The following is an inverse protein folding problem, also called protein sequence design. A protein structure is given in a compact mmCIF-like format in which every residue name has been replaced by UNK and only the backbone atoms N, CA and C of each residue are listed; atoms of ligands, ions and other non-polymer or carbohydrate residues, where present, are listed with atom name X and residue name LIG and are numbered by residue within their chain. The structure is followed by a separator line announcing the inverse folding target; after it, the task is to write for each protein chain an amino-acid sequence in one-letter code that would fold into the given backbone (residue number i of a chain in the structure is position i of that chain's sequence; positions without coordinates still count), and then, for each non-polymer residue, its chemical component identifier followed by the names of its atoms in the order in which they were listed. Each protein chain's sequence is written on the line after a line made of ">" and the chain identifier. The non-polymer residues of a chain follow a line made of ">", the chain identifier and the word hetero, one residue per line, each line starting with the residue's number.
data_IF_119757086512
#
_entry.id   IF_119757086512
#
_cell.length_a   1.000
_cell.length_b   1.000
_cell.length_c   1.000
_cell.angle_alpha   90.00
_cell.angle_beta   90.00
_cell.angle_gamma   90.00
#
_symmetry.space_group_name_H-M   'P 1'
#
loop_
_entity.id
_entity.type
_entity.pdbx_description
1 polymer ?
#
# COMPACT_ATOMS: atom_id res chain seq x y z
N UNK A 1 -2.88 -32.61 4.23
CA UNK A 1 -4.30 -31.54 4.09
C UNK A 1 -3.56 -30.14 5.06
N UNK A 2 -2.59 -29.33 4.91
CA UNK A 2 -2.23 -28.42 6.01
C UNK A 2 -3.74 -27.47 5.99
N UNK A 3 -4.07 -26.93 7.22
CA UNK A 3 -5.42 -26.71 7.67
C UNK A 3 -5.22 -25.42 6.89
N UNK A 4 -6.00 -24.47 6.08
CA UNK A 4 -6.48 -23.16 6.46
C UNK A 4 -6.67 -22.11 7.36
N UNK A 5 -5.62 -21.32 7.97
CA UNK A 5 -5.96 -20.41 8.86
C UNK A 5 -6.14 -18.77 8.45
N UNK A 6 -7.04 -18.49 9.30
CA UNK A 6 -7.72 -16.81 9.17
C UNK A 6 -6.24 -15.65 9.67
N UNK A 7 -5.40 -15.36 8.92
CA UNK A 7 -4.16 -14.53 9.25
C UNK A 7 -5.24 -12.77 8.86
N UNK A 8 -4.99 -11.95 9.86
CA UNK A 8 -5.50 -10.75 9.41
C UNK A 8 -6.49 -10.33 9.02
N UNK A 9 -7.35 -11.14 8.64
CA UNK A 9 -8.73 -11.21 7.70
C UNK A 9 -8.17 -12.12 6.36
N UNK A 10 -7.40 -12.97 6.42
CA UNK A 10 -6.96 -13.54 4.93
C UNK A 10 -6.71 -14.99 5.27
N UNK A 11 -7.22 -16.11 4.31
CA UNK A 11 -6.92 -17.36 4.17
C UNK A 11 -5.57 -17.35 3.87
N UNK A 12 -4.54 -18.52 4.70
CA UNK A 12 -3.37 -18.81 4.77
C UNK A 12 -3.00 -20.31 4.31
N UNK A 13 -2.67 -20.95 3.38
CA UNK A 13 -2.17 -22.20 3.83
C UNK A 13 -1.21 -22.36 4.95
N UNK A 14 -1.12 -22.84 6.10
CA UNK A 14 -0.08 -23.25 7.35
C UNK A 14 0.82 -23.53 6.78
N UNK A 15 2.27 -23.79 6.97
CA UNK A 15 3.46 -24.12 6.52
C UNK A 15 4.11 -24.46 8.42
N UNK A 16 3.92 -25.59 8.93
CA UNK A 16 3.98 -26.75 9.71
C UNK A 16 3.28 -26.77 11.29
N UNK A 17 3.36 -25.72 12.08
CA UNK A 17 2.59 -25.80 13.15
C UNK A 17 1.66 -24.41 13.07
N UNK A 18 0.67 -23.93 13.47
CA UNK A 18 -0.83 -23.18 13.24
C UNK A 18 -0.21 -22.06 14.11
N UNK A 19 0.24 -21.10 13.14
CA UNK A 19 0.39 -19.80 13.77
C UNK A 19 1.63 -18.89 12.40
N UNK A 20 2.09 -18.07 13.12
CA UNK A 20 2.67 -16.98 11.93
C UNK A 20 4.19 -17.92 12.42
N UNK A 21 4.40 -19.22 12.49
CA UNK A 21 5.84 -19.62 13.24
C UNK A 21 6.61 -20.31 12.03
N UNK A 22 6.93 -19.66 11.27
CA UNK A 22 7.77 -19.62 9.94
C UNK A 22 7.75 -18.06 9.05
N UNK A 23 9.31 -18.39 8.64
CA UNK A 23 9.24 -17.43 7.35
C UNK A 23 8.61 -17.35 6.54
N UNK A 24 8.31 -18.44 6.24
CA UNK A 24 7.61 -18.37 4.78
C UNK A 24 5.91 -17.96 4.90
N UNK A 25 5.32 -18.42 6.28
CA UNK A 25 4.14 -17.44 6.36
C UNK A 25 3.97 -16.36 6.69
N UNK A 26 5.09 -15.50 7.11
CA UNK A 26 5.44 -13.74 7.13
C UNK A 26 5.04 -13.63 5.68
N UNK A 27 6.16 -14.50 4.25
CA UNK A 27 5.90 -13.97 3.24
C UNK A 27 4.99 -14.06 2.66
N UNK A 28 3.94 -15.24 3.08
CA UNK A 28 2.50 -15.48 2.65
C UNK A 28 1.99 -14.45 2.58
N UNK A 29 1.53 -14.44 3.65
CA UNK A 29 0.72 -13.27 4.10
C UNK A 29 1.31 -11.85 4.17
N UNK A 30 2.31 -11.56 3.77
CA UNK A 30 2.55 -10.45 3.08
C UNK A 30 2.78 -10.12 1.58
N UNK A 31 2.78 -11.04 1.30
CA UNK A 31 2.29 -11.19 -0.46
C UNK A 31 0.74 -11.37 -0.34
N UNK A 32 -0.02 -11.82 -0.25
CA UNK A 32 -1.16 -12.20 -0.17
C UNK A 32 -2.04 -10.66 0.10
N UNK A 33 -1.61 -9.76 1.36
CA UNK A 33 -2.06 -8.59 1.54
C UNK A 33 -1.19 -7.42 0.36
N UNK A 34 -0.24 -7.71 -0.57
CA UNK A 34 0.00 -6.86 -1.58
C UNK A 34 -0.61 -7.42 -2.81
N UNK A 35 -1.26 -8.80 -3.06
CA UNK A 35 -1.71 -8.90 -4.55
C UNK A 35 -3.53 -8.44 -4.09
N UNK A 36 -4.16 -8.88 -2.82
CA UNK A 36 -5.44 -7.80 -2.58
C UNK A 36 -5.50 -6.53 -2.83
N UNK A 37 -4.13 -5.76 -2.28
CA UNK A 37 -4.60 -4.67 -2.59
C UNK A 37 -4.31 -4.13 -4.07
N UNK A 38 -3.20 -4.98 -4.83
CA UNK A 38 -3.39 -5.09 -6.55
C UNK A 38 -4.22 -4.94 -6.74
N UNK A 39 -5.29 -6.09 -6.78
CA UNK A 39 -6.21 -6.66 -7.95
C UNK A 39 -7.71 -5.68 -6.89
N UNK A 40 -7.37 -4.79 -6.23
CA UNK A 40 -8.15 -4.02 -5.49
C UNK A 40 -9.42 -4.41 -4.54
N UNK A 41 -8.94 -5.74 -4.24
CA UNK A 41 -9.79 -6.32 -3.18
C UNK A 41 -10.15 -5.88 -1.56
N UNK A 42 -9.23 -4.96 -1.54
CA UNK A 42 -8.73 -4.09 -0.31
C UNK A 42 -8.53 -2.81 -0.61
N UNK A 43 -8.83 -1.65 0.43
CA UNK A 43 -8.67 -0.33 0.18
C UNK A 43 -7.23 0.08 0.81
N UNK A 44 -6.47 0.96 0.66
CA UNK A 44 -4.62 1.61 0.48
C UNK A 44 -4.98 1.40 2.36
N UNK A 45 -5.64 1.76 2.94
CA UNK A 45 -5.43 2.44 4.45
C UNK A 45 -5.85 0.80 5.24
N UNK A 46 -6.02 -0.15 4.65
CA UNK A 46 -6.32 -1.91 5.06
C UNK A 46 -5.16 -2.27 4.53
N UNK A 47 -4.55 -2.63 4.23
CA UNK A 47 -3.62 -3.01 3.37
C UNK A 47 -2.09 -2.52 4.29
N UNK A 48 -1.79 -1.14 4.58
CA UNK A 48 -1.17 -0.22 5.19
C UNK A 48 -1.28 -0.68 6.77
N UNK A 49 -2.48 -0.85 7.18
CA UNK A 49 -2.76 -1.54 8.63
C UNK A 49 -2.44 -3.38 8.87
N UNK A 50 -2.72 -3.51 8.36
CA UNK A 50 -2.35 -5.02 7.54
C UNK A 50 -1.08 -5.26 7.95
N UNK A 51 -0.08 -4.78 7.28
CA UNK A 51 1.25 -5.08 6.84
C UNK A 51 2.05 -4.17 8.09
N UNK A 52 1.32 -3.27 9.01
CA UNK A 52 2.29 -2.69 10.37
C UNK A 52 1.67 -3.75 11.13
N UNK A 53 0.53 -4.45 11.44
CA UNK A 53 -0.04 -5.62 12.38
C UNK A 53 0.56 -6.71 12.39
N UNK A 54 1.03 -7.19 11.10
CA UNK A 54 2.02 -8.32 10.26
C UNK A 54 3.40 -8.23 11.16
N UNK A 55 4.11 -6.60 11.10
CA UNK A 55 5.24 -6.27 11.63
C UNK A 55 4.90 -6.73 13.41
N UNK A 56 4.22 -6.16 13.92
CA UNK A 56 3.81 -6.02 15.20
C UNK A 56 3.75 -7.55 15.87
N UNK A 57 2.71 -8.28 15.79
CA UNK A 57 3.03 -9.98 15.31
C UNK A 57 4.42 -10.58 15.42
N UNK A 58 4.87 -10.34 14.25
CA UNK A 58 6.38 -10.80 14.28
C UNK A 58 7.31 -10.38 15.56
N UNK A 59 7.26 -8.92 15.93
CA UNK A 59 7.87 -8.43 16.63
C UNK A 59 7.82 -8.54 18.62
N UNK A 60 6.67 -9.08 18.43
CA UNK A 60 6.29 -9.30 19.52
C UNK A 60 5.87 -10.82 20.53
N UNK A 61 6.16 -11.93 18.89
CA UNK A 61 5.65 -13.20 18.77
C UNK A 61 7.21 -13.68 19.73
N UNK A 62 7.08 -14.78 20.60
CA UNK A 62 8.05 -15.44 20.79
C UNK A 62 8.92 -16.56 19.96
N UNK A 63 8.51 -17.04 19.04
CA UNK A 63 8.82 -17.79 18.54
C UNK A 63 9.79 -17.30 17.06
N UNK A 64 9.63 -15.80 17.26
CA UNK A 64 10.99 -15.27 17.11
C UNK A 64 11.79 -14.99 17.04
N UNK A 65 12.85 -15.02 17.01
CA UNK A 65 13.74 -14.51 17.88
C UNK A 65 15.36 -14.33 17.22
N UNK A 66 15.89 -13.66 17.85
CA UNK A 66 17.43 -13.71 17.07
C UNK A 66 17.71 -13.25 15.48
N UNK A 67 18.14 -13.70 14.86
CA UNK A 67 18.38 -13.99 13.27
C UNK A 67 16.69 -13.99 12.15
N UNK A 68 15.77 -14.67 12.88
CA UNK A 68 14.78 -15.49 12.77
C UNK A 68 13.72 -13.97 12.73
N UNK A 69 13.83 -13.67 14.01
CA UNK A 69 12.92 -12.23 13.28
C UNK A 69 13.21 -11.31 12.92
N UNK A 70 14.38 -10.81 12.86
CA UNK A 70 15.44 -9.88 11.43
C UNK A 70 14.60 -9.94 10.04
N UNK A 71 15.17 -11.54 10.15
CA UNK A 71 14.71 -11.69 8.43
C UNK A 71 12.97 -11.76 8.46
N UNK A 72 12.26 -11.95 9.49
CA UNK A 72 11.02 -11.73 9.04
C UNK A 72 10.41 -10.08 9.13
N UNK A 73 10.79 -9.47 9.97
CA UNK A 73 10.98 -8.03 9.87
C UNK A 73 11.36 -7.48 8.74
N UNK A 74 12.41 -7.87 7.70
CA UNK A 74 13.46 -7.29 6.36
C UNK A 74 11.89 -7.82 5.84
N UNK A 75 11.22 -9.25 5.61
CA UNK A 75 10.25 -9.26 4.51
C UNK A 75 9.08 -8.33 4.73
N UNK A 76 9.09 -8.16 5.61
CA UNK A 76 7.73 -6.84 6.24
C UNK A 76 7.79 -5.62 5.58
N UNK A 77 9.63 -5.40 5.99
CA UNK A 77 9.37 -4.04 5.43
C UNK A 77 10.08 -3.57 3.61
N UNK A 78 10.05 -4.75 3.08
CA UNK A 78 10.00 -5.12 2.10
C UNK A 78 8.89 -4.82 1.23
N UNK A 79 7.38 -5.71 1.81
CA UNK A 79 6.74 -5.76 0.98
C UNK A 79 5.88 -4.08 1.59
N UNK A 80 6.38 -3.43 2.46
CA UNK A 80 6.08 -2.08 2.64
C UNK A 80 6.40 -1.45 1.61
N UNK A 81 7.90 -1.37 1.37
CA UNK A 81 8.49 -0.66 0.30
C UNK A 81 7.95 -1.07 -1.53
N UNK A 82 7.49 -2.12 -1.51
CA UNK A 82 6.76 -2.81 -2.83
C UNK A 82 5.45 -2.02 -2.67
N UNK A 83 4.60 -1.92 -1.81
CA UNK A 83 2.88 -1.00 -1.15
C UNK A 83 3.42 0.46 -1.47
N UNK A 84 4.60 0.83 -1.22
CA UNK A 84 4.49 2.43 -1.61
C UNK A 84 4.59 2.72 -2.88
N UNK A 85 5.65 2.29 -3.38
CA UNK A 85 5.73 1.85 -4.75
C UNK A 85 4.49 1.72 -6.03
N UNK A 86 3.77 0.93 -5.27
CA UNK A 86 2.69 0.60 -6.46
C UNK A 86 1.68 1.82 -5.96
N UNK A 87 1.44 2.48 -4.58
CA UNK A 87 0.72 3.89 -4.76
C UNK A 87 1.21 4.77 -5.15
N UNK A 88 2.55 5.49 -5.06
CA UNK A 88 2.75 6.25 -5.70
C UNK A 88 2.98 6.14 -7.24
N UNK A 89 2.56 5.03 -7.90
CA UNK A 89 2.22 4.81 -9.33
C UNK A 89 0.60 5.36 -9.84
N UNK A 90 -0.12 4.93 -8.45
CA UNK A 90 -1.55 5.06 -9.27
C UNK A 90 -1.62 6.76 -8.61
N UNK A 91 -1.11 6.75 -7.96
CA UNK A 91 -0.64 8.60 -7.53
C UNK A 91 -0.55 9.68 -8.51
N UNK A 92 0.46 9.06 -9.67
CA UNK A 92 0.97 9.85 -11.06
C UNK A 92 -0.16 9.99 -12.06
N UNK A 93 -0.85 9.03 -12.06
CA UNK A 93 -1.49 8.98 -12.86
C UNK A 93 -2.78 9.59 -12.69
N UNK A 94 -3.13 9.63 -11.68
CA UNK A 94 -4.54 10.73 -11.64
C UNK A 94 -3.95 12.24 -11.57
N UNK A 95 -3.16 12.59 -11.25
CA UNK A 95 -2.48 14.11 -11.84
C UNK A 95 -2.05 14.58 -13.16
N UNK A 96 -2.10 13.81 -14.13
CA UNK A 96 -1.97 14.15 -15.42
C UNK A 96 -3.11 14.67 -16.23
N UNK A 97 -3.72 14.76 -15.20
CA UNK A 97 -5.61 15.30 -16.18
C UNK A 97 -6.04 16.83 -15.09
N UNK A 98 -5.22 17.86 -15.54
CA UNK A 98 -5.76 19.00 -15.83
C UNK A 98 -5.32 19.56 -16.83
N UNK A 99 -5.25 20.15 -18.33
CA UNK A 99 -4.95 21.34 -18.68
C UNK A 99 -5.17 22.51 -18.01
N UNK A 100 -4.33 23.12 -17.55
CA UNK A 100 -4.60 24.59 -16.65
C UNK A 100 -5.27 25.53 -18.40
N UNK A 101 -6.36 26.00 -17.80
CA UNK A 101 -6.69 26.79 -19.14
C UNK A 101 -6.36 28.03 -18.79
N UNK A 102 -5.60 28.11 -20.53
CA UNK A 102 -4.49 29.40 -20.82
C UNK A 102 -6.25 30.85 -20.74
N UNK A 103 -6.22 30.97 -19.29
CA UNK A 103 -7.11 33.12 -19.48
C UNK A 103 -5.96 33.62 -20.66
N UNK A 104 -7.01 33.48 -21.91
CA UNK A 104 -6.10 34.87 -22.98
C UNK A 104 -6.15 36.27 -22.09
N UNK A 105 -4.55 36.39 -22.62
CA UNK A 105 -4.72 38.04 -21.77
C UNK A 105 -6.16 38.50 -22.77
N UNK A 106 -6.15 38.58 -23.90
CA UNK A 106 -7.00 39.17 -24.93
C UNK A 106 -8.20 39.89 -24.78
N UNK A 107 -9.00 39.06 -23.46
CA UNK A 107 -9.75 39.61 -22.51
C UNK A 107 -9.83 40.53 -22.00
N UNK A 108 -8.68 40.99 -21.24
CA UNK A 108 -8.02 41.83 -20.16
C UNK A 108 -7.61 43.56 -20.96
N UNK A 109 -7.80 43.51 -22.18
CA UNK A 109 -7.76 44.71 -22.89
C UNK A 109 -8.58 45.03 -23.81
N UNK A 110 -9.81 44.45 -23.79
CA UNK A 110 -11.04 45.09 -24.97
C UNK A 110 -11.59 45.90 -23.50
N UNK A 111 -11.52 45.22 -22.01
CA UNK A 111 -12.39 45.44 -21.00
C UNK A 111 -11.75 47.23 -20.56
N UNK A 112 -10.19 47.46 -20.96
CA UNK A 112 -10.00 48.75 -20.60
C UNK A 112 -10.16 49.73 -21.57
N UNK A 113 -10.00 49.11 -22.60
CA UNK A 113 -10.66 50.18 -23.64
C UNK A 113 -11.74 51.09 -24.14
N UNK A 114 -12.80 50.09 -23.48
CA UNK A 114 -14.50 50.02 -22.69
C UNK A 114 -14.27 51.55 -22.17
N UNK A 115 -13.37 51.09 -21.08
CA UNK A 115 -13.55 52.24 -20.11
C UNK A 115 -13.00 53.84 -20.25
N UNK A 116 -12.58 53.99 -20.99
CA UNK A 116 -12.23 55.32 -21.77
C UNK A 116 -12.64 56.27 -22.87
N UNK A 117 -14.13 55.30 -23.24
CA UNK A 117 -14.61 56.16 -24.12
C UNK A 117 -16.28 56.47 -23.89
N UNK A 118 -16.72 56.69 -22.32
CA UNK A 118 -17.38 57.24 -21.57
C UNK A 118 -17.48 58.64 -21.02
#
# INVERSE_FOLDING_TARGET
>A
MGRENVYLGKRVPDVGKKGLDSLKEVEGIANAILSDYEYGRIPRRLAATRLNLLKLVVMRDEDFRGAKRRKAIKVVDEAREKFKKMNNKTGRSKSKAKPKSKRSTAGKIADFEMLWNL
#
